data_IF_271642270826
#
_entry.id   IF_271642270826
#
_cell.length_a   1.000
_cell.length_b   1.000
_cell.length_c   1.000
_cell.angle_alpha   90.00
_cell.angle_beta   90.00
_cell.angle_gamma   90.00
#
_symmetry.space_group_name_H-M   'P 1'
#
loop_
_entity.id
_entity.type
_entity.pdbx_description
1 polymer ?
#
# COMPACT_ATOMS: atom_id res chain seq x y z
N UNK A 1 -30.46 -11.82 22.72
CA UNK A 1 -31.38 -10.30 21.43
C UNK A 1 -30.52 -9.21 22.22
N UNK A 2 -29.48 -9.10 22.06
CA UNK A 2 -28.85 -7.63 22.12
C UNK A 2 -29.78 -6.65 21.68
N UNK A 3 -30.55 -5.86 22.26
CA UNK A 3 -31.35 -4.44 22.08
C UNK A 3 -30.26 -3.19 21.71
N UNK A 4 -30.51 -3.51 20.42
CA UNK A 4 -30.15 -2.01 19.81
C UNK A 4 -30.49 -0.97 20.71
N UNK A 5 -29.22 -0.06 20.95
CA UNK A 5 -29.19 1.01 21.80
C UNK A 5 -30.56 2.08 21.00
N UNK A 6 -31.60 2.70 21.56
CA UNK A 6 -32.36 3.52 21.34
C UNK A 6 -31.98 4.60 20.36
N UNK A 7 -32.28 5.29 19.43
CA UNK A 7 -31.52 6.50 19.17
C UNK A 7 -31.71 7.84 20.01
N UNK A 8 -30.86 8.55 20.45
CA UNK A 8 -31.08 9.68 21.53
C UNK A 8 -31.56 10.26 20.72
N UNK A 9 -32.85 10.95 21.15
CA UNK A 9 -33.97 11.68 20.43
C UNK A 9 -33.67 13.19 21.94
N UNK A 10 -33.27 14.01 21.55
CA UNK A 10 -33.23 14.66 22.56
C UNK A 10 -34.57 15.45 21.99
N UNK A 11 -35.60 15.84 23.24
CA UNK A 11 -37.05 16.47 23.13
C UNK A 11 -37.06 17.45 23.18
N UNK A 12 -36.05 18.76 23.38
CA UNK A 12 -36.18 20.25 24.08
C UNK A 12 -34.65 20.23 23.30
N UNK A 13 -34.70 21.99 22.84
CA UNK A 13 -33.61 22.65 22.67
C UNK A 13 -32.62 22.54 23.22
N UNK A 14 -32.45 22.81 24.36
CA UNK A 14 -31.41 22.84 25.44
C UNK A 14 -30.59 21.44 26.12
N UNK A 15 -31.88 19.94 25.43
CA UNK A 15 -31.61 18.90 26.34
C UNK A 15 -30.39 17.87 25.37
N UNK A 16 -29.32 17.76 26.35
CA UNK A 16 -28.06 17.32 25.70
C UNK A 16 -28.53 16.24 25.87
N UNK A 17 -28.66 14.93 24.66
CA UNK A 17 -29.10 13.40 24.24
C UNK A 17 -28.24 12.68 25.57
N UNK A 18 -29.15 11.86 26.47
CA UNK A 18 -28.28 11.11 27.01
C UNK A 18 -27.51 9.74 26.35
N UNK A 19 -26.34 9.95 26.36
CA UNK A 19 -25.32 8.91 25.46
C UNK A 19 -24.60 8.10 26.43
N UNK A 20 -25.34 6.65 26.42
CA UNK A 20 -24.29 5.48 26.90
C UNK A 20 -23.74 4.90 26.22
N UNK A 21 -22.96 4.92 25.56
CA UNK A 21 -21.75 4.64 24.90
C UNK A 21 -20.59 4.51 25.54
N UNK A 22 -19.75 3.87 25.33
CA UNK A 22 -19.02 3.28 26.34
C UNK A 22 -17.88 3.15 26.08
N UNK A 23 -17.09 3.96 24.90
CA UNK A 23 -15.70 4.44 24.33
C UNK A 23 -14.94 5.74 24.31
N UNK A 24 -15.63 6.80 25.15
CA UNK A 24 -15.12 8.12 25.66
C UNK A 24 -16.06 9.14 26.53
N UNK A 25 -15.86 9.59 27.18
CA UNK A 25 -16.51 10.48 27.58
C UNK A 25 -16.87 11.38 26.72
N UNK A 26 -18.23 11.81 26.31
CA UNK A 26 -18.75 12.50 25.51
C UNK A 26 -19.24 13.75 25.17
N UNK A 27 -18.11 14.78 24.77
CA UNK A 27 -18.82 16.42 25.21
C UNK A 27 -19.81 16.74 23.25
N UNK A 28 -20.83 16.84 23.98
CA UNK A 28 -22.16 17.24 23.20
C UNK A 28 -21.94 18.28 22.47
N UNK A 29 -22.21 18.83 21.65
CA UNK A 29 -22.14 20.30 20.57
C UNK A 29 -20.81 20.03 19.56
N UNK A 30 -19.76 19.44 19.39
CA UNK A 30 -18.82 18.90 18.70
C UNK A 30 -19.35 18.37 17.09
N UNK A 31 -18.25 18.62 16.45
CA UNK A 31 -18.88 17.72 14.88
C UNK A 31 -18.54 16.74 14.88
N UNK A 32 -17.49 15.99 16.05
CA UNK A 32 -16.96 14.72 15.75
C UNK A 32 -18.26 13.72 16.69
N UNK A 33 -18.17 14.42 17.37
CA UNK A 33 -19.54 13.73 18.17
C UNK A 33 -20.65 13.53 17.23
N UNK A 34 -20.97 14.10 15.74
CA UNK A 34 -22.07 14.36 15.16
C UNK A 34 -21.76 12.48 13.92
N UNK A 35 -20.45 13.09 13.56
CA UNK A 35 -19.87 12.12 12.73
C UNK A 35 -19.20 10.81 13.12
N UNK A 36 -18.86 10.45 14.18
CA UNK A 36 -18.17 9.42 14.68
C UNK A 36 -18.96 8.94 15.57
N UNK A 37 -19.54 9.77 16.40
CA UNK A 37 -20.21 8.69 17.42
C UNK A 37 -21.62 8.77 17.15
N UNK A 38 -22.42 9.08 15.82
CA UNK A 38 -23.63 9.27 15.33
C UNK A 38 -24.71 10.12 16.04
N UNK A 39 -24.55 10.94 17.29
CA UNK A 39 -24.96 11.60 17.83
C UNK A 39 -26.25 12.57 16.98
N UNK A 40 -27.60 12.71 17.86
CA UNK A 40 -28.12 13.47 16.90
C UNK A 40 -29.24 14.73 17.47
N UNK A 41 -28.49 14.93 19.08
CA UNK A 41 -29.17 15.81 19.73
C UNK A 41 -28.77 17.49 18.93
N UNK A 42 -29.66 18.70 19.29
CA UNK A 42 -29.63 19.49 18.76
C UNK A 42 -28.16 20.28 18.65
N UNK A 43 -27.35 20.21 20.09
CA UNK A 43 -26.05 20.94 19.32
C UNK A 43 -25.36 20.41 18.66
N UNK A 44 -25.15 18.89 18.36
CA UNK A 44 -24.38 18.53 17.91
C UNK A 44 -24.83 18.54 16.16
N UNK A 45 -26.16 18.57 15.79
CA UNK A 45 -26.42 18.74 14.47
C UNK A 45 -26.12 20.04 14.58
N UNK A 46 -26.09 21.22 15.14
CA UNK A 46 -26.04 22.67 15.01
C UNK A 46 -24.38 22.94 14.78
N UNK A 47 -23.69 22.29 15.67
CA UNK A 47 -22.36 22.32 15.74
C UNK A 47 -21.73 21.60 14.11
N UNK A 48 -22.13 20.59 13.51
CA UNK A 48 -21.79 19.83 11.76
C UNK A 48 -22.63 21.23 11.03
N UNK A 49 -23.44 21.82 11.35
CA UNK A 49 -24.10 23.01 10.37
C UNK A 49 -23.57 24.26 10.35
N UNK A 50 -22.47 24.22 11.75
CA UNK A 50 -21.83 25.84 11.55
C UNK A 50 -20.47 25.16 11.23
N UNK A 51 -20.56 24.25 11.12
CA UNK A 51 -18.81 23.76 10.32
C UNK A 51 -19.09 24.16 8.82
N UNK A 52 -19.69 23.62 8.30
CA UNK A 52 -20.49 23.65 7.10
C UNK A 52 -20.49 25.31 6.18
N UNK A 53 -21.27 25.58 7.37
CA UNK A 53 -21.86 27.05 6.96
C UNK A 53 -20.47 28.26 7.13
N UNK A 54 -19.58 27.88 7.88
CA UNK A 54 -18.37 28.13 8.15
C UNK A 54 -17.02 28.07 6.94
N UNK A 55 -17.38 27.19 6.11
CA UNK A 55 -16.55 25.99 5.34
C UNK A 55 -17.19 26.61 4.02
N UNK A 56 -18.20 26.52 4.09
CA UNK A 56 -18.82 26.85 2.56
C UNK A 56 -18.38 28.12 1.73
N UNK A 57 -17.55 29.29 2.26
CA UNK A 57 -17.25 30.24 1.58
C UNK A 57 -15.45 29.69 0.97
N UNK A 58 -14.89 28.89 1.73
CA UNK A 58 -13.87 28.12 1.04
C UNK A 58 -14.01 27.19 0.20
N UNK A 59 -14.88 26.78 -0.26
CA UNK A 59 -15.38 25.72 -1.17
C UNK A 59 -16.22 26.40 -2.12
N UNK A 60 -16.46 27.46 -2.09
CA UNK A 60 -17.47 28.02 -3.23
C UNK A 60 -16.69 28.78 -4.28
N UNK A 61 -15.31 29.40 -3.89
CA UNK A 61 -14.44 29.85 -4.79
C UNK A 61 -13.40 29.09 -5.46
N UNK A 62 -13.47 28.03 -5.26
CA UNK A 62 -12.82 26.86 -5.60
C UNK A 62 -13.21 26.12 -6.96
N UNK A 63 -12.14 26.04 -7.99
CA UNK A 63 -12.30 25.30 -9.28
C UNK A 63 -12.52 24.16 -9.14
N UNK A 64 -13.37 23.21 -9.83
CA UNK A 64 -14.01 21.85 -9.76
C UNK A 64 -13.82 21.37 -11.12
N UNK A 65 -13.08 20.21 -11.21
CA UNK A 65 -13.04 19.37 -12.61
C UNK A 65 -13.74 18.12 -12.42
N UNK A 66 -14.32 17.53 -13.74
CA UNK A 66 -14.59 16.20 -14.03
C UNK A 66 -13.69 15.15 -13.56
N UNK A 67 -14.06 13.97 -12.46
CA UNK A 67 -13.34 12.99 -11.70
C UNK A 67 -12.80 12.34 -12.74
N UNK A 68 -14.23 12.08 -13.68
CA UNK A 68 -13.60 10.68 -14.42
C UNK A 68 -12.28 10.82 -15.89
N UNK A 69 -12.13 11.42 -15.90
CA UNK A 69 -10.39 11.73 -16.97
C UNK A 69 -9.64 11.90 -15.81
N UNK A 70 -9.65 12.34 -14.65
CA UNK A 70 -8.50 11.96 -13.59
C UNK A 70 -8.74 10.69 -12.93
N UNK A 71 -9.61 9.90 -13.25
CA UNK A 71 -9.16 8.40 -12.78
C UNK A 71 -8.90 7.20 -13.88
N UNK A 72 -9.14 8.08 -14.94
CA UNK A 72 -8.49 7.40 -15.80
C UNK A 72 -6.74 7.68 -16.04
N UNK A 73 -6.46 8.73 -16.12
CA UNK A 73 -5.13 9.09 -15.77
C UNK A 73 -4.29 8.26 -14.80
N UNK A 74 -5.04 8.79 -13.75
CA UNK A 74 -4.30 7.61 -12.64
C UNK A 74 -4.63 6.12 -12.88
N UNK A 75 -5.55 5.15 -13.69
CA UNK A 75 -5.40 4.23 -13.66
C UNK A 75 -3.90 3.91 -14.74
N UNK A 76 -4.14 4.89 -15.64
CA UNK A 76 -2.53 4.72 -16.74
C UNK A 76 -1.48 4.92 -15.41
N UNK A 77 -1.03 5.65 -15.20
CA UNK A 77 -0.29 5.54 -14.43
C UNK A 77 0.34 4.37 -13.59
N UNK A 78 -0.62 4.01 -13.44
CA UNK A 78 -0.85 2.48 -12.32
C UNK A 78 -0.53 1.58 -12.53
N UNK A 79 -1.00 1.27 -14.38
CA UNK A 79 -0.59 0.41 -15.13
C UNK A 79 0.87 0.56 -15.88
N UNK A 80 1.25 1.81 -16.06
CA UNK A 80 3.10 1.93 -16.34
C UNK A 80 3.55 2.17 -15.05
N UNK A 81 3.04 1.16 -13.80
CA UNK A 81 3.84 0.80 -12.69
C UNK A 81 4.10 1.30 -11.76
N UNK A 82 3.31 2.47 -11.59
CA UNK A 82 3.94 3.35 -10.59
C UNK A 82 2.79 3.16 -9.35
N UNK A 83 3.44 3.25 -8.07
CA UNK A 83 2.42 3.20 -6.51
C UNK A 83 1.99 4.13 -6.49
N UNK A 84 0.50 4.23 -5.52
CA UNK A 84 0.05 5.30 -4.93
C UNK A 84 1.23 6.22 -4.28
N UNK A 85 2.61 5.70 -3.70
CA UNK A 85 3.17 6.19 -3.03
C UNK A 85 4.12 7.23 -4.30
N UNK A 86 4.46 6.09 -5.25
CA UNK A 86 5.01 7.12 -6.16
C UNK A 86 4.58 8.65 -6.61
N UNK A 87 2.96 8.27 -6.72
CA UNK A 87 1.91 8.97 -7.51
C UNK A 87 2.05 10.48 -6.40
N UNK A 88 2.08 10.36 -5.14
CA UNK A 88 1.71 10.95 -3.86
C UNK A 88 3.13 11.82 -3.90
N UNK A 89 4.47 11.19 -4.37
CA UNK A 89 5.27 11.85 -3.83
C UNK A 89 5.63 12.68 -5.22
N UNK A 90 5.11 12.42 -6.42
CA UNK A 90 5.34 13.23 -7.28
C UNK A 90 3.91 14.08 -7.52
N UNK A 91 3.11 13.54 -7.71
CA UNK A 91 2.02 14.93 -7.25
C UNK A 91 1.78 15.76 -6.44
N UNK A 92 2.41 15.81 -5.14
CA UNK A 92 2.32 16.14 -3.54
C UNK A 92 0.98 15.87 -2.84
N UNK A 93 0.57 14.84 -3.60
CA UNK A 93 -1.19 14.71 -2.90
C UNK A 93 -0.90 14.08 -2.12
N UNK A 94 -1.70 13.60 -1.19
CA UNK A 94 -1.99 12.46 -0.06
C UNK A 94 -2.60 11.32 -0.84
N UNK A 95 -1.84 10.00 -0.56
CA UNK A 95 -1.91 9.01 -0.45
C UNK A 95 -4.16 8.42 -0.52
N UNK A 96 -4.46 9.44 0.55
CA UNK A 96 -5.78 8.85 0.88
C UNK A 96 -6.68 9.32 -0.18
N UNK A 97 -6.41 10.56 -0.56
CA UNK A 97 -6.98 11.63 -1.74
C UNK A 97 -6.67 11.07 -2.79
N UNK A 98 -5.63 10.35 -3.86
CA UNK A 98 -5.41 9.42 -4.99
C UNK A 98 -6.34 8.20 -4.69
N UNK A 99 -6.72 7.78 -3.38
CA UNK A 99 -7.98 6.62 -2.98
C UNK A 99 -9.07 6.87 -3.31
N UNK A 100 -9.31 7.66 -2.77
CA UNK A 100 -10.61 8.90 -3.24
C UNK A 100 -11.07 9.10 -4.36
N UNK A 101 -10.07 9.25 -4.99
CA UNK A 101 -10.17 9.81 -6.58
C UNK A 101 -10.75 8.53 -7.55
N UNK A 102 -10.10 7.19 -6.89
CA UNK A 102 -10.31 5.96 -7.66
C UNK A 102 -11.41 5.18 -7.09
N UNK A 103 -11.43 5.24 -5.31
CA UNK A 103 -12.78 4.24 -4.94
C UNK A 103 -13.76 5.20 -4.74
N UNK A 104 -13.42 6.06 -4.50
CA UNK A 104 -14.57 7.11 -3.34
C UNK A 104 -14.67 6.83 -1.78
N UNK A 105 -15.12 7.82 -1.38
CA UNK A 105 -15.66 7.61 -0.01
C UNK A 105 -16.74 6.47 0.33
N UNK A 106 -16.37 5.45 1.05
CA UNK A 106 -17.17 4.16 1.03
C UNK A 106 -17.54 3.39 0.22
N UNK A 107 -16.60 3.59 -0.91
CA UNK A 107 -16.56 2.94 -2.50
C UNK A 107 -17.68 3.52 -3.46
N UNK A 108 -18.15 4.61 -3.19
CA UNK A 108 -18.91 5.15 -4.52
C UNK A 108 -17.44 5.93 -4.84
N UNK A 109 -17.80 6.49 -6.44
CA UNK A 109 -16.92 7.31 -6.74
C UNK A 109 -17.09 8.36 -7.05
N UNK A 110 -16.84 9.40 -6.47
CA UNK A 110 -16.57 11.19 -6.58
C UNK A 110 -16.95 11.47 -8.14
N UNK A 111 -17.91 12.32 -8.47
CA UNK A 111 -17.80 12.83 -9.92
C UNK A 111 -17.21 14.33 -9.39
N UNK A 112 -16.58 14.52 -8.91
CA UNK A 112 -15.95 15.93 -9.23
C UNK A 112 -14.71 16.23 -8.38
N UNK A 113 -13.29 16.85 -8.41
CA UNK A 113 -12.46 16.86 -8.02
C UNK A 113 -12.08 18.64 -8.50
N UNK A 114 -11.25 18.92 -6.76
CA UNK A 114 -10.18 19.84 -7.12
C UNK A 114 -9.83 20.65 -8.28
N UNK A 115 -10.17 21.35 -9.11
CA UNK A 115 -9.11 21.50 -10.47
C UNK A 115 -7.90 21.43 -10.04
N UNK A 116 -7.56 21.76 -8.97
CA UNK A 116 -5.69 22.07 -8.70
C UNK A 116 -5.64 20.31 -8.74
N UNK A 117 -6.18 19.23 -8.06
CA UNK A 117 -6.15 17.81 -7.63
C UNK A 117 -5.62 16.94 -9.24
N UNK A 118 -6.66 17.69 -10.11
CA UNK A 118 -6.84 17.43 -11.77
C UNK A 118 -5.31 17.63 -12.14
N UNK A 119 -4.72 19.10 -12.24
CA UNK A 119 -3.67 19.66 -12.42
C UNK A 119 -2.41 19.14 -12.03
N UNK A 120 -2.26 18.95 -10.57
CA UNK A 120 -1.34 17.81 -9.75
C UNK A 120 -0.76 15.90 -10.37
N UNK A 121 -1.94 15.64 -10.51
CA UNK A 121 -2.23 14.62 -11.24
C UNK A 121 -1.74 14.44 -12.88
N UNK A 122 -2.43 15.00 -13.74
CA UNK A 122 -1.80 15.75 -15.15
C UNK A 122 -0.14 15.63 -15.10
N UNK A 123 0.09 16.98 -14.26
CA UNK A 123 1.46 16.99 -14.15
C UNK A 123 2.65 15.67 -14.10
N UNK A 124 2.55 14.65 -13.67
CA UNK A 124 2.97 13.75 -13.99
C UNK A 124 2.95 13.16 -14.85
N UNK A 125 4.37 13.36 -15.09
CA UNK A 125 5.14 12.95 -16.87
C UNK A 125 5.58 11.14 -16.48
N UNK A 126 5.66 10.75 -17.96
CA UNK A 126 6.24 9.56 -18.39
C UNK A 126 7.91 9.49 -17.72
N UNK A 127 8.08 10.88 -18.07
CA UNK A 127 9.68 10.88 -17.70
C UNK A 127 9.78 10.60 -16.15
N UNK A 128 8.94 11.15 -15.54
CA UNK A 128 8.71 10.76 -14.42
C UNK A 128 9.34 9.55 -13.73
N UNK A 129 8.05 8.57 -14.62
CA UNK A 129 8.23 7.46 -14.12
C UNK A 129 9.44 6.57 -14.42
N UNK A 130 10.03 6.94 -15.32
CA UNK A 130 11.88 6.30 -15.58
C UNK A 130 12.93 7.24 -15.03
N UNK A 131 12.44 8.01 -14.33
CA UNK A 131 13.26 8.78 -13.03
C UNK A 131 12.75 8.41 -11.64
N UNK A 132 11.65 8.20 -11.49
CA UNK A 132 11.46 7.88 -9.92
C UNK A 132 12.49 6.60 -9.43
N UNK A 133 12.87 6.38 -8.52
CA UNK A 133 13.34 5.48 -7.82
C UNK A 133 12.63 5.61 -6.55
N UNK A 134 11.81 4.61 -6.09
CA UNK A 134 11.24 4.96 -4.91
C UNK A 134 12.21 5.01 -3.89
N UNK A 135 11.63 6.15 -2.45
CA UNK A 135 12.26 5.55 -1.52
C UNK A 135 12.65 4.13 -0.58
N UNK A 136 13.65 3.92 0.06
CA UNK A 136 13.90 2.56 0.87
C UNK A 136 13.11 1.99 1.51
N UNK A 137 12.65 3.48 1.93
CA UNK A 137 11.50 2.34 3.01
C UNK A 137 9.92 2.19 2.47
N UNK A 138 10.03 2.53 1.25
CA UNK A 138 8.84 2.01 0.31
C UNK A 138 8.08 0.66 0.20
N UNK A 139 7.25 0.50 0.76
CA UNK A 139 6.55 -0.92 0.30
C UNK A 139 6.38 -1.43 -1.09
N UNK A 140 6.84 -2.69 -1.51
CA UNK A 140 6.86 -2.90 -3.14
C UNK A 140 6.10 -4.52 -2.96
N UNK A 141 5.37 -4.33 -3.97
CA UNK A 141 5.51 -6.26 -4.72
C UNK A 141 6.73 -6.95 -4.29
N UNK A 142 6.87 -8.07 -3.78
CA UNK A 142 8.15 -8.67 -3.47
C UNK A 142 8.26 -9.89 -4.64
N UNK A 143 7.68 -9.85 -5.62
CA UNK A 143 7.30 -10.70 -6.54
C UNK A 143 9.12 -11.16 -7.04
N UNK A 144 9.82 -10.59 -7.79
CA UNK A 144 11.37 -10.26 -8.15
C UNK A 144 12.32 -10.70 -7.11
N UNK A 145 11.94 -10.18 -5.68
CA UNK A 145 12.63 -10.43 -4.80
C UNK A 145 12.30 -11.71 -4.28
N UNK A 146 11.25 -12.27 -4.30
CA UNK A 146 10.75 -13.92 -4.03
C UNK A 146 11.52 -14.55 -5.13
N UNK A 147 11.11 -14.39 -6.41
CA UNK A 147 12.24 -15.39 -7.35
C UNK A 147 13.50 -15.52 -7.41
N UNK A 148 14.43 -14.19 -7.20
CA UNK A 148 15.91 -14.23 -6.79
C UNK A 148 15.64 -15.08 -5.31
N UNK A 149 15.07 -14.83 -4.65
CA UNK A 149 15.47 -15.64 -3.39
C UNK A 149 15.35 -17.71 -3.35
N UNK A 150 13.87 -18.21 -4.17
CA UNK A 150 14.06 -19.02 -4.50
C UNK A 150 14.79 -19.77 -5.34
N UNK A 151 15.78 -19.34 -6.47
CA UNK A 151 16.29 -19.20 -7.20
C UNK A 151 17.70 -19.57 -6.42
N UNK A 152 18.34 -18.72 -5.36
CA UNK A 152 19.56 -19.04 -4.52
C UNK A 152 19.35 -20.34 -3.99
N UNK A 153 17.82 -20.59 -3.49
CA UNK A 153 17.86 -21.94 -2.31
C UNK A 153 17.77 -22.53 -3.49
N UNK A 154 17.44 -22.67 -4.59
CA UNK A 154 17.35 -24.00 -5.47
C UNK A 154 18.86 -24.20 -5.73
N UNK A 155 19.90 -23.12 -5.80
CA UNK A 155 21.34 -23.20 -5.72
C UNK A 155 21.85 -23.47 -4.40
N UNK A 156 20.97 -23.90 -3.56
CA UNK A 156 21.83 -24.27 -1.87
C UNK A 156 21.94 -23.31 -0.76
N UNK A 157 21.51 -21.88 -1.24
CA UNK A 157 21.86 -20.98 -0.34
C UNK A 157 20.98 -21.02 0.55
N UNK A 158 20.61 -21.00 1.96
CA UNK A 158 19.82 -21.11 2.93
C UNK A 158 19.31 -19.95 3.18
N UNK A 159 18.03 -19.50 3.70
CA UNK A 159 17.75 -18.17 4.40
C UNK A 159 18.59 -17.72 5.46
N UNK A 160 19.23 -18.39 6.22
CA UNK A 160 20.27 -18.11 7.13
C UNK A 160 21.70 -17.17 6.59
N UNK A 161 22.12 -18.25 5.75
CA UNK A 161 23.41 -17.89 4.70
C UNK A 161 22.88 -16.23 4.17
N UNK A 162 21.78 -16.26 3.84
CA UNK A 162 21.57 -15.03 2.45
C UNK A 162 21.03 -14.21 3.82
N UNK A 163 20.76 -14.19 5.14
CA UNK A 163 20.60 -13.27 5.83
C UNK A 163 21.62 -12.74 6.34
N UNK A 164 22.66 -13.96 6.88
CA UNK A 164 24.29 -13.24 6.97
C UNK A 164 24.94 -12.02 6.43
N UNK A 165 24.86 -12.41 4.94
CA UNK A 165 25.27 -11.85 3.78
C UNK A 165 24.79 -10.66 4.07
N UNK A 166 23.58 -10.70 3.32
CA UNK A 166 22.89 -9.24 2.91
C UNK A 166 22.58 -8.17 3.67
N UNK A 167 22.60 -8.53 5.56
CA UNK A 167 21.87 -7.80 6.38
C UNK A 167 20.55 -7.60 6.27
N UNK A 168 20.16 -8.45 5.49
CA UNK A 168 18.05 -8.30 5.32
C UNK A 168 17.85 -9.41 6.59
N UNK A 169 17.06 -9.42 7.54
CA UNK A 169 16.41 -10.31 8.50
C UNK A 169 15.75 -11.58 7.88
N UNK A 170 16.26 -12.80 8.48
CA UNK A 170 15.79 -14.03 8.16
C UNK A 170 14.04 -14.30 8.26
N UNK A 171 13.43 -13.52 8.79
CA UNK A 171 11.89 -13.33 8.83
C UNK A 171 11.58 -12.31 7.16
N UNK A 172 12.14 -11.46 6.69
CA UNK A 172 12.00 -11.03 5.53
C UNK A 172 11.70 -12.07 4.61
N UNK A 173 13.10 -12.98 4.09
CA UNK A 173 13.00 -13.91 3.22
C UNK A 173 12.08 -14.79 3.38
N UNK A 174 11.35 -14.91 4.31
CA UNK A 174 10.39 -16.25 5.00
C UNK A 174 9.16 -15.51 4.38
N UNK A 175 9.05 -13.78 4.35
CA UNK A 175 7.67 -13.58 4.17
C UNK A 175 7.65 -13.34 2.60
N UNK A 176 8.58 -13.19 2.14
CA UNK A 176 8.54 -13.23 0.38
C UNK A 176 8.44 -14.52 -0.35
N UNK A 177 9.02 -15.56 0.45
CA UNK A 177 8.71 -17.30 -0.23
C UNK A 177 7.05 -17.63 0.13
N UNK A 178 6.31 -16.72 1.21
CA UNK A 178 5.01 -16.58 1.51
C UNK A 178 3.74 -15.44 0.87
N UNK A 179 4.69 -14.76 -0.46
CA UNK A 179 4.14 -14.02 -1.22
C UNK A 179 4.23 -12.46 -0.77
N UNK A 180 4.50 -12.33 0.31
CA UNK A 180 4.64 -11.45 0.88
C UNK A 180 5.28 -9.69 0.55
N UNK A 181 5.06 -8.58 0.02
CA UNK A 181 6.01 -7.76 -0.46
C UNK A 181 6.98 -7.89 0.82
N UNK A 182 8.05 -6.80 -0.17
CA UNK A 182 9.17 -6.39 1.18
C UNK A 182 9.33 -4.39 0.73
N UNK A 183 10.02 -3.82 1.30
CA UNK A 183 10.49 -2.88 1.30
C UNK A 183 11.87 -2.40 0.33
N UNK A 184 11.65 -1.35 -0.59
CA UNK A 184 12.86 -1.07 -1.84
C UNK A 184 14.36 -1.14 -1.39
N UNK A 185 14.39 -0.84 -0.15
CA UNK A 185 15.95 -0.92 0.30
C UNK A 185 16.26 -2.92 0.28
N UNK A 186 15.13 -3.25 1.26
CA UNK A 186 15.63 -4.55 1.06
C UNK A 186 15.36 -5.21 -0.35
N UNK A 187 14.57 -5.37 -1.47
CA UNK A 187 14.77 -5.33 -2.36
C UNK A 187 16.07 -5.22 -3.06
N UNK A 188 16.61 -4.19 -3.23
CA UNK A 188 17.63 -3.84 -3.77
C UNK A 188 18.77 -4.21 -3.39
N UNK A 189 18.69 -4.85 -1.63
CA UNK A 189 19.74 -5.50 -0.77
C UNK A 189 19.92 -7.32 -1.31
N UNK A 190 18.72 -7.33 -2.10
CA UNK A 190 18.33 -8.78 -2.32
C UNK A 190 18.73 -9.04 -4.00
N UNK A 191 18.76 -7.97 -4.42
CA UNK A 191 19.20 -8.03 -6.19
C UNK A 191 20.33 -7.90 -5.77
N UNK A 192 21.16 -6.80 -5.38
CA UNK A 192 22.35 -7.64 -5.36
C UNK A 192 23.18 -8.41 -4.86
N UNK A 193 22.82 -9.28 -3.74
CA UNK A 193 23.11 -10.58 -3.54
C UNK A 193 22.98 -11.56 -4.11
N UNK A 194 21.86 -11.32 -5.14
CA UNK A 194 21.48 -12.33 -6.15
C UNK A 194 22.55 -12.23 -7.15
N UNK A 195 22.90 -11.20 -8.33
CA UNK A 195 23.95 -10.64 -8.33
C UNK A 195 25.34 -11.24 -8.28
N UNK A 196 25.78 -10.94 -6.64
CA UNK A 196 26.98 -11.75 -5.82
C UNK A 196 26.82 -13.61 -6.49
N UNK A 197 25.59 -13.92 -5.54
CA UNK A 197 25.54 -15.80 -5.41
C UNK A 197 25.31 -16.45 -6.68
N UNK A 198 24.17 -15.92 -7.59
CA UNK A 198 23.64 -16.90 -8.73
C UNK A 198 24.77 -17.59 -9.61
N UNK A 199 25.97 -17.42 -9.36
CA UNK A 199 27.19 -18.09 -9.88
C UNK A 199 28.38 -18.74 -9.15
N UNK A 200 28.07 -18.03 -7.62
CA UNK A 200 28.94 -18.87 -6.54
C UNK A 200 28.10 -20.19 -5.80
N UNK A 201 28.86 -21.09 -5.66
CA UNK A 201 28.57 -22.27 -4.31
C UNK A 201 28.63 -21.99 -3.60
N UNK A 202 27.77 -22.45 -2.37
CA UNK A 202 27.57 -22.27 -1.13
C UNK A 202 28.70 -22.99 -0.54
N UNK A 203 29.17 -22.08 0.72
CA UNK A 203 30.67 -23.21 1.37
C UNK A 203 29.94 -23.66 1.93
N UNK A 204 30.81 -25.34 1.98
CA UNK A 204 30.48 -26.90 2.52
C UNK A 204 31.42 -27.30 3.42
N UNK A 205 32.52 -26.45 4.10
CA UNK A 205 33.70 -27.11 4.58
C UNK A 205 33.39 -27.71 6.13
N UNK A 206 31.98 -26.87 6.53
CA UNK A 206 31.69 -27.24 8.13
C UNK A 206 30.75 -28.28 7.64
N UNK A 207 30.28 -29.40 8.90
CA UNK A 207 28.97 -30.17 9.07
C UNK A 207 28.07 -28.99 8.95
N UNK A 208 27.72 -27.64 9.70
CA UNK A 208 26.79 -27.18 9.93
C UNK A 208 26.13 -26.52 8.48
N UNK A 209 27.38 -26.12 7.30
CA UNK A 209 27.42 -25.84 5.89
C UNK A 209 26.87 -26.43 5.25
N UNK A 210 27.16 -27.82 5.06
CA UNK A 210 26.67 -29.15 4.39
C UNK A 210 24.94 -28.96 5.11
N UNK A 211 24.73 -29.46 6.36
CA UNK A 211 23.64 -29.12 6.29
C UNK A 211 22.56 -28.39 6.10
N UNK A 212 23.16 -26.27 6.12
CA UNK A 212 22.37 -25.85 5.25
C UNK A 212 22.17 -25.88 4.30
N UNK A 213 22.83 -26.33 3.22
CA UNK A 213 22.73 -26.42 1.82
C UNK A 213 22.07 -27.33 1.52
N UNK A 214 21.98 -28.65 2.40
CA UNK A 214 21.27 -29.66 2.42
C UNK A 214 19.62 -29.74 2.11
N UNK A 215 19.33 -28.50 3.27
CA UNK A 215 17.87 -28.29 3.73
C UNK A 215 17.58 -27.16 2.67
N UNK A 216 18.30 -26.42 2.37
CA UNK A 216 17.42 -25.63 1.00
C UNK A 216 17.74 -26.31 -0.31
N UNK A 217 18.20 -27.38 -0.83
CA UNK A 217 18.11 -28.11 -2.05
C UNK A 217 16.58 -29.05 -1.67
N UNK A 218 16.64 -29.39 -0.55
CA UNK A 218 15.45 -30.41 -0.15
C UNK A 218 14.51 -29.14 -0.41
N UNK A 219 14.00 -28.13 0.26
CA UNK A 219 13.16 -27.13 0.22
C UNK A 219 13.14 -26.60 -1.20
N UNK A 220 13.30 -26.77 -2.22
CA UNK A 220 13.81 -26.05 -3.46
C UNK A 220 12.99 -27.51 -4.01
N UNK A 221 13.33 -28.40 -3.99
CA UNK A 221 13.15 -29.77 -4.48
C UNK A 221 11.19 -29.75 -4.00
N UNK A 222 10.83 -29.85 -3.03
CA UNK A 222 10.08 -29.86 -2.60
C UNK A 222 9.06 -29.16 -2.81
N UNK A 223 9.23 -27.69 -3.27
CA UNK A 223 8.52 -26.81 -3.59
C UNK A 223 8.67 -26.57 -5.53
N UNK A 224 9.45 -27.75 -6.06
CA UNK A 224 9.52 -27.30 -7.38
C UNK A 224 10.65 -26.18 -8.14
N UNK A 225 11.25 -25.90 -6.77
CA UNK A 225 12.17 -24.51 -7.09
C UNK A 225 13.07 -24.14 -8.40
N UNK A 226 13.39 -23.92 -9.32
CA UNK A 226 14.72 -23.91 -10.19
C UNK A 226 15.66 -22.85 -10.03
N UNK A 227 16.96 -23.01 -10.66
CA UNK A 227 17.78 -21.58 -10.72
C UNK A 227 17.40 -21.14 -11.58
N UNK A 228 16.77 -21.47 -12.79
CA UNK A 228 16.32 -20.30 -13.70
C UNK A 228 14.94 -19.59 -13.79
N UNK A 229 14.29 -19.57 -12.50
CA UNK A 229 12.92 -19.02 -11.88
C UNK A 229 13.11 -17.44 -12.29
N UNK A 230 14.24 -17.21 -12.16
CA UNK A 230 14.71 -15.34 -12.62
C UNK A 230 14.32 -15.21 -14.24
N UNK A 231 15.14 -15.80 -15.07
CA UNK A 231 15.45 -15.90 -16.46
C UNK A 231 14.36 -16.14 -17.00
N UNK A 232 13.18 -17.41 -16.33
CA UNK A 232 12.08 -17.82 -17.10
C UNK A 232 10.70 -17.00 -17.22
N UNK A 233 11.23 -16.24 -15.68
CA UNK A 233 10.35 -14.55 -15.59
C UNK A 233 10.59 -13.63 -16.49
N UNK A 234 11.81 -13.55 -16.91
CA UNK A 234 12.58 -12.62 -17.75
C UNK A 234 11.68 -12.67 -19.09
N UNK A 235 12.09 -13.92 -19.88
CA UNK A 235 11.85 -14.52 -21.10
C UNK A 235 9.89 -14.23 -21.00
N UNK A 236 9.31 -14.79 -20.33
CA UNK A 236 8.03 -14.97 -20.53
C UNK A 236 7.23 -13.84 -20.54
N UNK A 237 7.43 -12.92 -20.48
CA UNK A 237 6.74 -11.64 -20.59
C UNK A 237 6.92 -11.07 -21.86
N UNK A 238 7.74 -11.60 -22.95
CA UNK A 238 8.01 -11.73 -23.98
C UNK A 238 7.59 -11.88 -25.33
N UNK A 239 7.02 -13.19 -24.91
CA UNK A 239 6.49 -14.24 -25.84
C UNK A 239 4.77 -13.98 -25.60
N UNK A 240 4.18 -13.22 -25.01
CA UNK A 240 2.94 -12.47 -24.99
C UNK A 240 2.28 -11.94 -25.89
N UNK A 241 3.25 -10.88 -26.22
CA UNK A 241 2.92 -9.69 -27.49
C UNK A 241 3.15 -9.98 -28.23
N UNK A 242 3.70 -11.13 -28.97
CA UNK A 242 4.00 -12.18 -30.19
C UNK A 242 3.18 -12.70 -31.09
N UNK A 243 1.61 -13.31 -30.20
CA UNK A 243 0.62 -13.85 -30.24
C UNK A 243 -0.86 -13.03 -30.36
#
# INVERSE_FOLDING_TARGET
MTSTPSRPSATDETDLAVCNCRKASHNHGTRDMYGYHRCRCLPCRAANRDYFRSTAHLTRTLEWADAEPVRQRLLQLREAGLTFQAISDLSGLQITALKTVLKGPNGRTVKRVLASTADAINAVSYKDIAAYSPTDKTRIEGSVARLQTMALQAAGWCSEDLAERSGVGKQTFNRLLRGLGTTEEMRRQIDALYQELRWTDPPQDTPLQRTRVRRALRRAAENGWTTTMVEDAEYGEYDEEAA
#
